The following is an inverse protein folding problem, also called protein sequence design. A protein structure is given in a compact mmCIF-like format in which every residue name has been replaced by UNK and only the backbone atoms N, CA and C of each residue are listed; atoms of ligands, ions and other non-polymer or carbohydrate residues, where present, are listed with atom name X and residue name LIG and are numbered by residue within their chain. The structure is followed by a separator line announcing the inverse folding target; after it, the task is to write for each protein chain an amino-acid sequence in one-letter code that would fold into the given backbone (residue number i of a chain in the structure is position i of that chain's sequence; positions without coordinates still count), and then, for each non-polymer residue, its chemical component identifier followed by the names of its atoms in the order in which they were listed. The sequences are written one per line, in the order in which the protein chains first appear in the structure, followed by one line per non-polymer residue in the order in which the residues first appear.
data_IF_238189174341
#
_entry.id   IF_238189174341
#
_cell.length_a   1.000
_cell.length_b   1.000
_cell.length_c   1.000
_cell.angle_alpha   90.00
_cell.angle_beta   90.00
_cell.angle_gamma   90.00
#
_symmetry.space_group_name_H-M   'P 1'
#
loop_
_entity.id
_entity.type
_entity.pdbx_description
1 polymer ?
#
# COMPACT_ATOMS: atom_id res chain seq x y z
N UNK A 1 11.95 -13.04 -12.57
CA UNK A 1 11.60 -11.69 -12.25
C UNK A 1 12.28 -10.96 -13.49
N UNK A 2 11.63 -10.15 -14.00
CA UNK A 2 12.44 -8.54 -14.50
C UNK A 2 13.55 -7.69 -13.49
N UNK A 3 14.39 -7.62 -14.42
CA UNK A 3 15.51 -6.91 -13.61
C UNK A 3 15.44 -5.61 -13.67
N UNK A 4 13.96 -5.52 -13.40
CA UNK A 4 13.58 -3.66 -13.23
C UNK A 4 14.59 -2.84 -12.24
N UNK A 5 15.67 -1.93 -12.62
CA UNK A 5 15.93 -1.09 -12.10
C UNK A 5 15.20 0.13 -11.46
N UNK A 6 14.27 -0.28 -9.95
CA UNK A 6 13.66 1.30 -9.95
C UNK A 6 14.91 2.11 -8.94
N UNK A 7 14.10 3.62 -9.64
CA UNK A 7 14.91 4.63 -9.03
C UNK A 7 14.55 5.17 -7.34
N UNK A 8 13.39 5.20 -7.41
CA UNK A 8 12.72 5.45 -6.36
C UNK A 8 12.38 4.44 -5.33
N UNK A 9 11.02 3.49 -6.01
CA UNK A 9 11.01 2.83 -5.41
C UNK A 9 12.16 1.46 -4.86
N UNK A 10 13.47 1.29 -5.00
CA UNK A 10 14.03 0.49 -4.48
C UNK A 10 14.64 1.14 -2.91
N UNK A 11 14.22 2.57 -3.16
CA UNK A 11 15.03 3.32 -1.94
C UNK A 11 13.73 3.89 -0.65
N UNK A 12 12.45 3.74 -1.00
CA UNK A 12 11.21 3.50 -0.49
C UNK A 12 10.81 2.53 0.13
N UNK A 13 10.60 2.43 1.95
CA UNK A 13 9.80 0.99 2.26
C UNK A 13 9.15 1.53 3.14
N UNK A 14 9.25 3.31 3.94
CA UNK A 14 8.53 3.65 4.48
C UNK A 14 7.88 5.12 3.92
N UNK A 15 6.65 5.53 4.56
CA UNK A 15 6.08 6.40 4.62
C UNK A 15 6.94 7.80 5.09
N UNK A 16 7.62 7.77 6.10
CA UNK A 16 9.38 8.60 6.31
C UNK A 16 9.96 8.92 5.43
N UNK A 17 10.65 7.87 4.84
CA UNK A 17 11.46 7.81 3.02
C UNK A 17 10.55 8.72 1.88
N UNK A 18 9.33 8.34 1.65
CA UNK A 18 8.66 8.49 0.88
C UNK A 18 8.65 10.21 0.70
N UNK A 19 8.37 11.03 1.91
CA UNK A 19 8.13 12.17 1.91
C UNK A 19 9.21 13.02 1.80
N UNK A 20 10.58 12.43 1.97
CA UNK A 20 12.08 13.34 1.60
C UNK A 20 11.68 13.28 0.09
N UNK A 21 10.77 12.46 -1.22
CA UNK A 21 10.78 12.66 -2.03
C UNK A 21 10.23 14.49 -2.37
N UNK A 22 10.49 15.38 -3.57
CA UNK A 22 9.76 16.76 -4.07
C UNK A 22 8.80 16.14 -4.73
N UNK A 23 7.79 16.97 -4.36
CA UNK A 23 6.72 16.73 -5.12
C UNK A 23 6.72 16.32 -6.47
N UNK A 24 7.81 16.68 -7.42
CA UNK A 24 7.93 16.41 -8.93
C UNK A 24 8.24 15.08 -8.66
N UNK A 25 8.71 14.43 -8.08
CA UNK A 25 9.33 13.09 -8.28
C UNK A 25 8.16 12.13 -7.97
N UNK A 26 7.11 12.58 -7.39
CA UNK A 26 6.44 11.86 -6.82
C UNK A 26 5.11 11.51 -8.09
N UNK A 27 5.09 11.97 -9.48
CA UNK A 27 4.98 11.03 -10.39
C UNK A 27 5.75 10.03 -10.75
N UNK A 28 6.74 10.08 -10.97
CA UNK A 28 7.59 8.90 -11.53
C UNK A 28 7.67 7.71 -10.25
N UNK A 29 7.67 8.40 -8.79
CA UNK A 29 7.50 6.69 -7.75
C UNK A 29 6.28 6.33 -8.29
N UNK A 30 4.85 6.87 -8.36
CA UNK A 30 3.94 6.42 -8.65
C UNK A 30 3.79 5.29 -9.82
N UNK A 31 4.30 5.67 -10.78
CA UNK A 31 4.38 4.65 -11.69
C UNK A 31 5.45 3.62 -12.27
N UNK A 32 6.52 3.77 -11.19
CA UNK A 32 7.69 2.64 -10.65
C UNK A 32 6.48 1.88 -9.51
N UNK A 33 5.75 2.03 -8.49
CA UNK A 33 5.16 1.64 -7.76
C UNK A 33 3.99 0.65 -8.77
N UNK A 34 2.54 1.65 -9.54
CA UNK A 34 2.00 0.64 -10.61
C UNK A 34 2.74 -0.55 -11.05
N UNK A 35 4.02 -0.31 -11.77
CA UNK A 35 4.67 -1.30 -12.66
C UNK A 35 5.04 -2.20 -11.51
N UNK A 36 5.50 -2.07 -10.59
CA UNK A 36 5.93 -3.11 -9.03
C UNK A 36 4.28 -3.82 -8.82
N UNK A 37 2.97 -3.28 -9.05
CA UNK A 37 2.04 -3.95 -8.36
C UNK A 37 1.80 -4.92 -9.49
N UNK A 38 2.18 -4.70 -10.99
CA UNK A 38 1.68 -5.39 -12.03
C UNK A 38 2.47 -6.81 -11.88
N UNK A 39 3.68 -6.35 -12.12
CA UNK A 39 4.87 -7.45 -12.39
C UNK A 39 4.14 -8.53 -10.87
N UNK A 40 4.28 -8.18 -9.77
CA UNK A 40 3.78 -8.93 -8.41
C UNK A 40 2.29 -9.70 -8.92
N UNK A 41 1.41 -8.67 -9.27
CA UNK A 41 0.17 -9.38 -9.90
C UNK A 41 0.19 -10.43 -10.81
N UNK A 42 0.83 -10.21 -11.92
CA UNK A 42 1.33 -11.62 -12.86
C UNK A 42 1.71 -12.77 -12.63
N UNK A 43 2.28 -12.82 -11.63
CA UNK A 43 3.36 -13.81 -10.94
C UNK A 43 1.78 -14.78 -9.62
N UNK A 44 1.01 -13.48 -9.30
CA UNK A 44 0.52 -13.61 -7.77
C UNK A 44 -0.47 -13.26 -8.17
N UNK A 45 -2.09 -13.63 -8.85
CA UNK A 45 -2.93 -12.64 -9.24
C UNK A 45 -3.88 -12.20 -7.80
N UNK A 46 -4.01 -10.85 -8.18
CA UNK A 46 -4.97 -10.48 -6.52
C UNK A 46 -6.14 -9.07 -7.33
N UNK A 47 -6.29 -8.42 -6.44
CA UNK A 47 -7.14 -6.90 -6.81
C UNK A 47 -6.10 -5.62 -7.57
N UNK A 48 -5.90 -6.41 -8.68
CA UNK A 48 -5.13 -5.38 -9.29
C UNK A 48 -5.70 -3.83 -9.92
N UNK A 49 -7.11 -4.01 -10.70
CA UNK A 49 -7.61 -2.56 -11.04
C UNK A 49 -7.96 -1.57 -10.05
N UNK A 50 -8.39 -1.86 -9.13
CA UNK A 50 -8.65 -1.58 -7.47
C UNK A 50 -7.58 -0.53 -7.02
N UNK A 51 -6.45 -1.68 -6.78
CA UNK A 51 -5.42 -0.75 -6.72
C UNK A 51 -4.51 -0.15 -7.15
N UNK A 52 -4.22 -0.41 -8.35
CA UNK A 52 -3.88 1.07 -9.37
C UNK A 52 -4.83 2.11 -9.49
N UNK A 53 -6.13 2.56 -9.88
CA UNK A 53 -7.02 3.27 -9.19
C UNK A 53 -6.34 4.26 -8.14
N UNK A 54 -5.91 3.53 -7.15
CA UNK A 54 -5.36 4.09 -5.88
C UNK A 54 -4.03 4.50 -5.37
N UNK A 55 -3.24 4.30 -6.55
CA UNK A 55 -1.76 4.42 -6.30
C UNK A 55 -1.85 5.97 -5.99
N UNK A 56 -1.99 6.64 -7.17
CA UNK A 56 -1.58 8.34 -6.36
C UNK A 56 -2.30 9.00 -5.24
N UNK A 57 -3.64 8.46 -4.73
CA UNK A 57 -4.27 8.59 -3.58
C UNK A 57 -3.52 8.06 -2.05
N UNK A 58 -3.27 7.03 -2.39
CA UNK A 58 -2.39 5.88 -1.47
C UNK A 58 -1.24 7.26 -1.17
N UNK A 59 -0.10 7.59 -2.44
CA UNK A 59 1.11 8.34 -2.35
C UNK A 59 0.56 9.43 -1.45
N UNK A 60 -0.55 10.20 -1.93
CA UNK A 60 -0.85 11.59 -1.45
C UNK A 60 -1.21 11.67 0.12
N UNK A 61 -1.91 10.49 0.49
CA UNK A 61 -2.19 10.39 2.17
C UNK A 61 -1.21 10.08 2.94
N UNK A 62 0.00 9.11 2.50
CA UNK A 62 1.22 8.61 2.82
C UNK A 62 2.08 10.42 2.87
N UNK A 63 2.26 10.98 2.17
CA UNK A 63 2.96 12.17 2.25
C UNK A 63 2.52 13.40 2.73
N UNK A 64 1.29 13.62 3.08
CA UNK A 64 0.75 14.53 3.93
C UNK A 64 0.50 13.99 5.03
N UNK A 65 -0.21 12.99 5.62
CA UNK A 65 -0.09 12.74 7.17
C UNK A 65 0.49 12.15 7.27
N UNK A 66 0.88 11.80 8.58
CA UNK A 66 1.91 11.49 9.62
C UNK A 66 1.36 10.26 10.23
N UNK A 67 1.57 8.73 9.12
CA UNK A 67 1.26 7.30 9.38
C UNK A 67 2.44 6.68 10.07
N UNK A 68 2.13 5.84 10.97
CA UNK A 68 0.76 5.51 11.50
C UNK A 68 -0.07 6.60 12.92
N UNK A 69 0.74 7.61 13.36
CA UNK A 69 0.22 8.36 14.02
C UNK A 69 -1.44 9.10 13.64
N UNK A 70 -1.39 8.81 12.34
CA UNK A 70 -2.29 9.43 11.08
C UNK A 70 -2.99 8.04 11.20
N UNK A 71 -4.15 7.59 11.40
CA UNK A 71 -4.99 6.48 11.51
C UNK A 71 -5.58 6.36 9.60
N UNK A 72 -5.20 5.54 8.96
CA UNK A 72 -5.87 5.51 7.41
C UNK A 72 -6.88 4.39 7.73
N UNK A 73 -8.26 4.10 7.65
CA UNK A 73 -8.79 3.01 7.42
C UNK A 73 -9.22 2.85 5.85
N UNK A 74 -9.18 1.75 5.66
CA UNK A 74 -9.39 1.12 3.78
C UNK A 74 -11.04 0.75 3.73
N UNK A 75 -12.17 1.04 3.53
CA UNK A 75 -13.12 0.53 2.81
C UNK A 75 -13.05 -0.85 2.17
N UNK A 76 -13.46 -1.94 2.75
CA UNK A 76 -12.94 -3.31 2.32
C UNK A 76 -11.35 -3.58 1.95
N UNK A 77 -10.72 -2.77 1.69
CA UNK A 77 -9.38 -2.84 1.90
C UNK A 77 -8.43 -3.57 0.42
N UNK A 78 -9.39 -4.06 -0.83
CA UNK A 78 -9.01 -4.53 -1.71
C UNK A 78 -8.22 -3.63 -2.58
N UNK A 79 -8.15 -2.18 -2.16
CA UNK A 79 -7.42 -1.19 -2.90
C UNK A 79 -6.34 -0.52 -2.57
N UNK A 80 -5.26 -1.76 -1.11
CA UNK A 80 -4.53 -1.43 -0.32
C UNK A 80 -3.31 -2.02 -0.67
N UNK A 81 -2.61 -2.23 -1.94
CA UNK A 81 -1.45 -2.83 -2.31
C UNK A 81 -0.42 -1.61 -2.18
N UNK A 82 -1.01 -0.42 -2.67
CA UNK A 82 -0.03 0.66 -2.81
C UNK A 82 0.90 0.97 -1.15
N UNK A 83 -0.28 0.97 -0.15
CA UNK A 83 -0.20 1.44 1.49
C UNK A 83 0.40 0.17 1.54
N UNK A 84 0.17 -0.79 1.49
CA UNK A 84 1.36 -2.38 1.78
C UNK A 84 2.80 -2.04 1.59
N UNK A 85 2.72 -1.68 0.31
CA UNK A 85 4.16 -1.53 -0.23
C UNK A 85 5.07 -0.52 0.55
N UNK A 86 4.52 0.94 0.07
CA UNK A 86 4.68 1.90 1.33
C UNK A 86 4.76 1.93 2.60
N UNK A 87 4.35 1.18 3.31
CA UNK A 87 4.67 0.69 4.72
C UNK A 87 5.00 -0.57 5.34
N UNK A 88 6.57 -0.62 4.62
CA UNK A 88 7.42 -1.76 5.58
C UNK A 88 6.93 -3.23 4.30
N UNK A 89 6.23 -3.16 3.86
CA UNK A 89 6.16 -4.93 3.25
C UNK A 89 6.42 -4.87 1.37
N UNK A 90 7.13 -3.53 1.14
CA UNK A 90 7.39 -4.47 -0.62
C UNK A 90 8.59 -5.18 -0.94
N UNK A 91 8.94 -5.78 0.13
CA UNK A 91 9.43 -7.41 -0.41
C UNK A 91 8.87 -8.48 0.05
N UNK A 92 7.93 -8.04 1.23
CA UNK A 92 7.06 -8.95 1.17
C UNK A 92 5.87 -9.02 0.51
N UNK A 93 5.37 -7.93 -0.31
CA UNK A 93 4.77 -8.65 -1.54
C UNK A 93 4.62 -8.79 -2.33
N UNK A 94 5.62 -9.48 -2.62
CA UNK A 94 5.70 -11.01 -4.02
C UNK A 94 5.33 -11.94 -3.28
N UNK A 95 4.76 -12.28 -1.83
CA UNK A 95 3.95 -13.51 -1.33
C UNK A 95 2.71 -13.08 -0.84
N UNK A 96 2.11 -11.79 -1.45
CA UNK A 96 0.86 -11.18 -1.17
C UNK A 96 -0.33 -12.13 -1.42
N UNK A 97 -1.28 -12.78 -0.68
CA UNK A 97 -2.29 -13.76 -0.99
C UNK A 97 -1.47 -15.24 -0.94
N UNK A 98 -0.66 -15.52 -1.18
CA UNK A 98 0.29 -16.77 -0.99
C UNK A 98 0.12 -17.47 0.31
N UNK A 99 -0.45 -18.43 0.06
CA UNK A 99 -0.02 -19.39 1.83
C UNK A 99 1.45 -19.26 2.20
N UNK A 100 1.19 -18.72 3.60
CA UNK A 100 2.15 -18.03 4.54
C UNK A 100 2.85 -16.67 4.65
N UNK A 101 2.34 -16.11 3.62
CA UNK A 101 2.44 -15.05 2.58
C UNK A 101 1.52 -14.00 3.57
N UNK A 102 1.75 -12.61 3.38
CA UNK A 102 0.81 -11.60 3.30
C UNK A 102 -0.98 -11.82 2.57
N UNK A 103 -1.60 -10.85 3.45
CA UNK A 103 -2.99 -10.82 2.88
C UNK A 103 -3.01 -9.61 2.13
N UNK A 104 -4.07 -10.34 1.35
CA UNK A 104 -4.35 -9.27 0.07
C UNK A 104 -5.39 -8.33 0.83
N UNK A 105 -5.39 -8.54 1.70
CA UNK A 105 -6.38 -6.94 2.97
C UNK A 105 -5.81 -6.55 4.22
N UNK A 106 -5.81 -4.88 4.33
CA UNK A 106 -4.93 -4.62 5.39
C UNK A 106 -5.38 -5.75 6.62
N UNK A 107 -4.54 -5.77 7.42
CA UNK A 107 -4.52 -6.84 8.90
C UNK A 107 -3.89 -6.04 10.10
N UNK A 108 -4.40 -6.02 11.32
CA UNK A 108 -3.15 -5.28 12.05
C UNK A 108 -2.51 -5.90 12.62
N UNK A 109 -2.52 -7.42 12.79
CA UNK A 109 -1.83 -8.47 12.70
C UNK A 109 -0.21 -8.78 12.28
N UNK A 110 -0.41 -7.85 11.14
CA UNK A 110 0.38 -7.76 10.18
C UNK A 110 1.28 -6.43 10.29
N UNK A 111 0.95 -5.36 10.47
CA UNK A 111 1.27 -4.20 10.02
C UNK A 111 0.32 -3.12 11.16
N UNK A 112 1.47 -2.03 11.74
CA UNK A 112 1.31 -1.51 12.64
C UNK A 112 0.19 -0.06 11.81
N UNK A 113 0.57 -0.17 10.74
CA UNK A 113 0.15 0.87 9.90
C UNK A 113 -1.19 0.58 9.65
N UNK A 114 -1.72 -0.58 9.24
CA UNK A 114 -3.06 -1.20 9.33
C UNK A 114 -3.82 -0.95 10.38
N UNK A 115 -4.56 0.43 10.63
CA UNK A 115 -5.31 0.36 12.10
C UNK A 115 -6.72 -0.31 12.11
N UNK A 116 -7.33 -0.45 10.86
CA UNK A 116 -8.71 -1.77 10.86
C UNK A 116 -7.94 -2.99 9.68
N UNK A 117 -8.52 -4.08 9.94
CA UNK A 117 -8.94 -5.00 9.39
C UNK A 117 -10.02 -4.70 8.10
N UNK A 118 -9.67 -5.60 6.52
CA UNK A 118 -10.56 -5.49 6.01
C UNK A 118 -11.35 -6.32 4.92
N UNK A 119 -12.02 -6.35 4.04
CA UNK A 119 -12.45 -7.82 3.17
C UNK A 119 -13.70 -7.43 3.18
N UNK A 120 -14.62 -6.53 4.22
CA UNK A 120 -16.40 -5.78 4.18
C UNK A 120 -16.72 -4.46 3.64
N UNK A 121 -17.28 -4.37 3.12
CA UNK A 121 -17.74 -2.93 2.76
C UNK A 121 -18.90 -2.66 3.96
N UNK A 122 -18.40 -0.77 4.21
CA UNK A 122 -19.13 -0.16 5.16
C UNK A 122 -18.53 -0.33 6.44
N UNK A 123 -17.62 -1.13 6.19
CA UNK A 123 -16.98 -1.19 7.92
C UNK A 123 -16.16 0.47 8.51
N UNK A 124 -15.74 1.10 7.49
CA UNK A 124 -14.95 1.95 7.43
C UNK A 124 -15.69 3.16 8.61
N UNK A 125 -16.60 3.28 8.20
CA UNK A 125 -17.23 4.32 9.24
C UNK A 125 -17.04 4.14 10.25
N UNK A 126 -17.63 2.98 10.20
CA UNK A 126 -18.09 2.30 12.14
C UNK A 126 -16.57 2.14 12.67
N UNK A 127 -15.71 2.07 12.06
CA UNK A 127 -14.28 1.46 12.38
C UNK A 127 -13.34 2.89 13.04
N UNK A 128 -13.70 4.02 11.67
CA UNK A 128 -13.00 5.34 11.67
C UNK A 128 -13.87 5.85 12.94
N UNK A 129 -14.96 5.90 13.36
CA UNK A 129 -15.57 6.52 14.57
C UNK A 129 -14.64 5.80 15.96
N UNK A 130 -14.79 4.66 16.01
CA UNK A 130 -14.31 4.06 16.81
C UNK A 130 -12.92 4.31 17.22
N UNK A 131 -12.24 4.67 16.42
CA UNK A 131 -11.08 4.70 16.56
C UNK A 131 -10.54 6.34 16.86
N UNK A 132 -11.43 7.37 16.69
CA UNK A 132 -11.37 8.62 16.99
C UNK A 132 -11.85 8.82 18.57
#
# INVERSE_FOLDING_TARGET
MSNTEYKYLSRINTPQELRKLKVKELKEYAQELRHYIIECCATNPGHLGSSLGAVELTIALHYVYDTPDDSIVWDVGHQAYPHKIITERREAFTTNRKYGGISGFPRMSESRYDAFGGGHASVSISAGFGIA
#
